data_IF_768612952047
#
_entry.id   IF_768612952047
#
_cell.length_a   1.000
_cell.length_b   1.000
_cell.length_c   1.000
_cell.angle_alpha   90.00
_cell.angle_beta   90.00
_cell.angle_gamma   90.00
#
_symmetry.space_group_name_H-M   'P 1'
#
loop_
_entity.id
_entity.type
_entity.pdbx_description
1 polymer ?
#
# COMPACT_ATOMS: atom_id res chain seq x y z
N UNK A 1 24.96 17.10 14.98
CA UNK A 1 24.16 17.75 14.27
C UNK A 1 22.44 17.14 14.12
N UNK A 2 22.33 15.93 13.74
CA UNK A 2 21.32 15.19 13.50
C UNK A 2 20.12 15.58 15.37
N UNK A 3 20.72 14.94 16.10
CA UNK A 3 20.45 15.67 17.72
C UNK A 3 19.74 17.03 17.73
N UNK A 4 20.65 17.98 17.27
CA UNK A 4 19.90 18.98 17.31
C UNK A 4 18.63 19.57 16.36
N UNK A 5 18.91 19.16 14.96
CA UNK A 5 17.66 19.14 14.13
C UNK A 5 16.67 18.61 14.74
N UNK A 6 16.61 17.65 15.21
CA UNK A 6 15.46 16.89 16.33
C UNK A 6 15.08 17.29 17.57
N UNK A 7 15.64 17.79 18.19
CA UNK A 7 15.20 18.89 18.83
C UNK A 7 14.68 20.05 18.33
N UNK A 8 14.98 20.50 17.72
CA UNK A 8 14.66 22.04 16.82
C UNK A 8 13.24 21.31 16.23
N UNK A 9 13.00 20.37 15.69
CA UNK A 9 11.94 19.75 15.14
C UNK A 9 10.97 19.25 16.51
N UNK A 10 10.76 18.68 17.46
CA UNK A 10 10.13 18.37 18.63
C UNK A 10 9.99 19.79 19.13
N UNK A 11 10.52 20.68 19.44
CA UNK A 11 9.71 22.33 19.76
C UNK A 11 8.34 22.89 18.73
N UNK A 12 9.29 22.78 17.56
CA UNK A 12 8.13 22.75 16.83
C UNK A 12 6.52 22.21 17.06
N UNK A 13 6.99 20.92 16.84
CA UNK A 13 5.73 19.94 16.98
C UNK A 13 5.07 20.42 18.68
N UNK A 14 5.92 20.54 19.26
CA UNK A 14 5.14 20.79 20.68
C UNK A 14 4.30 22.40 20.57
N UNK A 15 4.87 23.20 19.93
CA UNK A 15 4.28 24.51 20.22
C UNK A 15 2.83 24.43 18.81
N UNK A 16 2.81 23.54 17.74
CA UNK A 16 1.60 23.52 16.95
C UNK A 16 1.09 22.68 18.20
N UNK A 17 1.17 21.65 18.54
CA UNK A 17 0.36 20.68 19.43
C UNK A 17 -0.10 21.56 20.82
N UNK A 18 -0.02 22.37 20.81
CA UNK A 18 0.00 23.55 21.71
C UNK A 18 -1.10 24.48 21.59
N UNK A 19 -1.07 24.79 19.90
CA UNK A 19 -1.64 25.61 19.76
C UNK A 19 -3.13 25.09 18.69
N UNK A 20 -2.75 23.96 18.60
CA UNK A 20 -4.43 23.51 17.63
C UNK A 20 -4.65 22.24 18.52
N UNK A 21 -4.28 21.52 19.03
CA UNK A 21 -4.63 20.57 19.88
C UNK A 21 -4.65 19.19 18.94
N UNK A 22 -3.93 19.06 18.07
CA UNK A 22 -3.89 18.21 16.94
C UNK A 22 -2.13 17.85 16.63
N UNK A 23 -1.84 16.59 15.93
CA UNK A 23 -0.53 16.65 15.47
C UNK A 23 -0.29 17.19 14.24
N UNK A 24 0.81 18.04 14.32
CA UNK A 24 1.61 18.58 13.58
C UNK A 24 1.50 17.75 11.57
N UNK A 25 1.43 18.35 10.75
CA UNK A 25 1.38 17.39 9.43
C UNK A 25 -0.22 16.25 9.45
N UNK A 26 -0.88 17.26 10.25
CA UNK A 26 -2.12 16.75 9.94
C UNK A 26 -3.22 17.28 8.54
N UNK A 27 -2.99 18.71 9.13
CA UNK A 27 -3.43 19.56 8.39
C UNK A 27 -2.50 20.42 8.05
N UNK A 28 -2.25 20.57 6.62
CA UNK A 28 -0.93 21.13 5.95
C UNK A 28 -0.88 22.57 5.38
N UNK A 29 -2.53 23.26 5.63
CA UNK A 29 -2.29 24.68 5.49
C UNK A 29 -2.19 25.08 6.90
N UNK A 30 -2.13 24.96 7.74
CA UNK A 30 -1.84 25.11 9.73
C UNK A 30 -0.51 24.30 9.54
N UNK A 31 0.12 23.45 9.08
CA UNK A 31 1.35 23.00 9.48
C UNK A 31 2.70 23.75 8.72
N UNK A 32 2.48 24.35 7.62
CA UNK A 32 3.26 25.25 7.13
C UNK A 32 4.31 25.87 7.29
N UNK A 33 3.43 26.76 8.32
CA UNK A 33 4.14 28.25 9.09
C UNK A 33 5.42 27.26 9.72
N UNK A 34 5.45 25.92 9.85
CA UNK A 34 6.18 25.31 11.09
C UNK A 34 7.13 24.37 10.13
N UNK A 35 6.75 24.10 9.09
CA UNK A 35 7.77 23.66 8.08
C UNK A 35 8.76 24.73 7.02
N UNK A 36 7.85 25.63 7.25
CA UNK A 36 8.88 26.71 6.74
C UNK A 36 9.81 27.38 7.49
N UNK A 37 9.29 27.20 8.63
CA UNK A 37 10.51 27.58 10.32
C UNK A 37 11.82 26.64 10.09
N UNK A 38 11.22 25.29 9.94
CA UNK A 38 11.97 24.39 9.98
C UNK A 38 13.23 24.20 8.76
N UNK A 39 12.34 24.89 7.66
CA UNK A 39 13.09 25.04 6.76
C UNK A 39 14.39 25.97 6.61
N UNK A 40 13.76 27.40 7.42
CA UNK A 40 15.00 28.62 7.62
C UNK A 40 15.65 27.90 8.42
N UNK A 41 15.64 27.13 9.33
CA UNK A 41 16.77 26.89 10.19
C UNK A 41 17.39 25.70 9.49
N UNK A 42 17.03 24.82 9.07
CA UNK A 42 18.26 24.09 7.77
C UNK A 42 19.25 24.71 7.24
N UNK A 43 18.24 25.84 6.07
CA UNK A 43 19.35 26.69 5.29
C UNK A 43 20.39 27.04 5.90
N UNK A 44 19.64 28.09 7.53
CA UNK A 44 21.20 28.36 8.26
C UNK A 44 22.13 27.75 8.69
N UNK A 45 21.68 26.59 8.68
CA UNK A 45 22.67 25.36 8.71
C UNK A 45 23.65 25.25 7.59
N UNK A 46 23.48 25.07 6.44
CA UNK A 46 23.63 24.23 5.51
C UNK A 46 24.29 25.77 5.26
N UNK A 47 24.26 26.85 5.16
CA UNK A 47 25.32 28.00 5.04
C UNK A 47 26.76 27.93 6.01
N UNK A 48 26.37 27.65 7.22
CA UNK A 48 28.32 27.23 8.30
C UNK A 48 28.32 25.81 7.89
N UNK A 49 27.80 24.83 7.31
CA UNK A 49 27.95 23.71 6.81
C UNK A 49 27.45 22.93 5.87
N UNK A 50 27.99 23.52 4.56
CA UNK A 50 27.46 22.86 3.31
C UNK A 50 27.70 21.96 3.11
N UNK A 51 28.50 20.69 3.45
CA UNK A 51 28.97 19.10 3.32
C UNK A 51 27.89 18.21 4.50
N UNK A 52 26.97 18.60 5.18
CA UNK A 52 26.36 17.96 6.09
C UNK A 52 25.44 17.45 5.43
N UNK A 53 25.32 16.12 5.62
CA UNK A 53 24.25 15.22 5.49
C UNK A 53 22.83 15.46 6.12
N UNK A 54 23.02 14.97 7.52
CA UNK A 54 21.66 15.02 8.23
C UNK A 54 21.02 16.20 7.83
N UNK A 55 21.77 17.54 7.58
CA UNK A 55 21.27 18.95 7.32
C UNK A 55 20.20 18.97 5.94
N UNK A 56 21.21 17.97 4.86
CA UNK A 56 20.78 18.17 3.38
C UNK A 56 19.32 16.97 2.99
N UNK A 57 19.41 15.75 3.84
CA UNK A 57 18.67 15.11 4.38
C UNK A 57 17.14 15.17 4.65
N UNK A 58 17.27 15.90 5.59
CA UNK A 58 16.21 16.51 6.56
C UNK A 58 15.69 17.46 5.64
N UNK A 59 16.53 18.89 5.01
CA UNK A 59 15.96 19.64 4.44
C UNK A 59 14.87 19.22 3.12
N UNK A 60 15.76 18.23 2.30
CA UNK A 60 14.85 17.18 1.58
C UNK A 60 13.73 16.75 1.50
N UNK A 61 13.32 16.28 2.77
CA UNK A 61 12.05 15.90 3.64
C UNK A 61 11.17 16.80 4.16
N UNK A 62 11.66 17.94 4.40
CA UNK A 62 11.45 19.04 4.67
C UNK A 62 10.31 19.95 3.57
N UNK A 63 11.58 20.36 2.30
CA UNK A 63 10.55 20.38 1.17
C UNK A 63 9.57 19.24 0.60
N UNK A 64 10.08 17.91 0.47
CA UNK A 64 8.79 16.90 0.17
C UNK A 64 7.63 17.29 0.73
N UNK A 65 7.73 17.88 2.32
CA UNK A 65 6.45 18.18 3.44
C UNK A 65 5.94 19.28 2.88
N UNK A 66 6.10 20.24 2.43
CA UNK A 66 5.96 21.39 1.75
C UNK A 66 5.63 21.65 0.37
N UNK A 67 5.19 20.63 -0.23
CA UNK A 67 4.66 20.34 -1.32
C UNK A 67 5.15 21.11 -3.07
N UNK A 68 6.73 21.06 -3.07
CA UNK A 68 7.34 22.03 -3.69
C UNK A 68 7.50 21.12 -5.09
N UNK A 69 6.86 20.23 -4.91
CA UNK A 69 6.81 19.04 -6.44
C UNK A 69 8.29 18.29 -5.86
N UNK A 70 8.64 17.14 -6.64
CA UNK A 70 9.36 15.57 -6.18
C UNK A 70 11.21 16.06 -6.84
N UNK A 71 10.51 16.47 -8.16
CA UNK A 71 11.73 17.24 -8.88
C UNK A 71 12.91 17.93 -8.03
N UNK A 72 12.50 18.83 -7.14
CA UNK A 72 13.23 20.01 -6.19
C UNK A 72 13.64 19.36 -5.35
N UNK A 73 13.64 18.00 -4.56
CA UNK A 73 14.15 17.54 -3.40
C UNK A 73 15.29 16.55 -3.94
N UNK A 74 14.69 16.01 -4.86
CA UNK A 74 15.53 14.99 -5.91
C UNK A 74 16.61 15.59 -6.31
N UNK A 75 16.79 17.28 -7.02
CA UNK A 75 17.95 17.58 -7.36
C UNK A 75 18.86 18.71 -6.63
N UNK A 76 18.29 18.85 -5.02
CA UNK A 76 18.64 19.27 -4.05
C UNK A 76 19.94 17.95 -3.54
N UNK A 77 19.43 16.84 -3.58
CA UNK A 77 20.10 15.68 -3.02
C UNK A 77 21.38 15.52 -4.22
N UNK A 78 20.54 15.37 -5.61
CA UNK A 78 21.74 15.23 -6.56
C UNK A 78 22.87 16.53 -6.89
N UNK A 79 22.38 17.55 -6.60
CA UNK A 79 23.35 18.11 -6.63
C UNK A 79 24.74 18.68 -5.59
N UNK A 80 23.76 18.07 -4.60
CA UNK A 80 24.81 17.44 -3.38
C UNK A 80 25.90 16.97 -3.86
N UNK A 81 25.62 15.37 -4.11
CA UNK A 81 26.38 14.13 -4.73
C UNK A 81 27.45 14.89 -5.43
N UNK A 82 27.05 15.56 -6.70
CA UNK A 82 27.97 15.87 -7.20
C UNK A 82 29.17 16.95 -6.88
N UNK A 83 28.70 17.80 -5.66
CA UNK A 83 29.70 18.49 -5.65
C UNK A 83 30.55 17.93 -4.28
N UNK A 84 29.53 16.91 -3.57
CA UNK A 84 30.68 16.38 -1.94
C UNK A 84 30.25 14.68 -1.92
N UNK A 85 30.54 14.38 -3.17
CA UNK A 85 30.42 12.65 -3.37
C UNK A 85 32.24 12.37 -2.97
N UNK A 86 33.14 12.83 -3.26
CA UNK A 86 34.21 11.98 -2.64
C UNK A 86 34.60 12.77 -1.48
N UNK A 87 34.04 13.60 -0.56
CA UNK A 87 34.54 13.73 0.66
C UNK A 87 33.01 13.07 1.41
N UNK A 88 32.25 11.81 0.99
CA UNK A 88 31.31 11.75 1.61
C UNK A 88 31.43 9.80 1.77
N UNK A 89 31.63 9.13 2.81
CA UNK A 89 31.69 7.72 3.37
C UNK A 89 30.42 6.73 3.08
N UNK A 90 30.64 5.82 2.46
CA UNK A 90 29.51 5.04 1.34
C UNK A 90 28.25 4.90 2.47
N UNK A 91 28.53 5.10 3.47
CA UNK A 91 26.83 5.20 4.71
C UNK A 91 26.26 6.51 4.23
N UNK A 92 26.81 7.64 4.48
CA UNK A 92 25.90 8.57 4.04
C UNK A 92 25.52 8.89 2.59
N UNK A 93 26.57 8.22 1.53
CA UNK A 93 26.37 7.69 -0.09
C UNK A 93 24.75 7.03 0.03
N UNK A 94 24.64 5.98 1.01
CA UNK A 94 23.89 4.95 0.76
C UNK A 94 22.73 5.90 1.56
N UNK A 95 22.58 6.38 2.20
CA UNK A 95 21.31 7.24 2.83
C UNK A 95 20.96 8.03 2.10
N UNK A 96 21.80 8.92 1.14
CA UNK A 96 21.32 9.94 -0.05
C UNK A 96 20.59 9.56 -1.00
N UNK A 97 20.93 8.11 -1.18
CA UNK A 97 20.08 7.25 -2.70
C UNK A 97 18.96 6.35 -2.21
N UNK A 98 18.63 6.35 -0.55
CA UNK A 98 17.36 5.75 -0.34
C UNK A 98 16.74 7.22 -0.24
N UNK A 99 17.26 8.12 0.06
CA UNK A 99 16.28 9.18 0.05
C UNK A 99 16.06 9.62 -1.62
N UNK A 100 16.63 9.65 -2.41
CA UNK A 100 16.65 10.13 -3.44
C UNK A 100 15.35 8.68 -4.19
N UNK A 101 15.56 7.64 -4.01
CA UNK A 101 14.93 6.61 -4.68
C UNK A 101 13.46 6.88 -4.17
N UNK A 102 13.08 7.23 -2.84
CA UNK A 102 11.72 7.54 -2.61
C UNK A 102 10.66 8.36 -3.31
N UNK A 103 11.40 9.05 -4.57
CA UNK A 103 10.31 10.11 -4.89
C UNK A 103 9.43 9.38 -6.43
N UNK A 104 9.83 7.90 -7.62
CA UNK A 104 9.61 7.59 -7.93
C UNK A 104 9.37 6.56 -8.10
N UNK A 105 8.15 6.48 -7.14
CA UNK A 105 7.67 4.69 -6.95
C UNK A 105 7.49 3.81 -8.15
N UNK A 106 8.60 3.38 -7.74
CA UNK A 106 9.03 2.02 -8.49
C UNK A 106 9.32 2.28 -9.82
N UNK A 107 10.11 3.42 -9.92
CA UNK A 107 10.43 3.83 -11.55
C UNK A 107 11.96 2.80 -11.40
N UNK A 108 12.49 2.94 -12.71
CA UNK A 108 13.43 2.48 -12.89
C UNK A 108 14.86 2.97 -12.16
N UNK A 109 14.66 4.48 -12.52
CA UNK A 109 15.44 5.20 -11.97
C UNK A 109 15.56 5.14 -10.34
N UNK A 110 14.50 4.99 -9.38
CA UNK A 110 14.02 4.63 -7.90
C UNK A 110 15.31 3.40 -8.01
N UNK A 111 14.92 2.38 -8.71
CA UNK A 111 15.49 0.86 -8.55
C UNK A 111 17.08 1.42 -8.80
N UNK A 112 17.48 2.14 -9.87
CA UNK A 112 18.78 2.31 -9.87
C UNK A 112 19.77 2.60 -8.45
N UNK A 113 19.09 3.79 -7.92
CA UNK A 113 19.56 4.25 -6.76
C UNK A 113 19.39 3.48 -5.20
N UNK A 114 18.67 2.89 -5.26
CA UNK A 114 18.31 1.78 -4.51
C UNK A 114 19.24 0.59 -4.56
N UNK A 115 19.74 0.13 -5.79
CA UNK A 115 20.86 -0.91 -6.13
C UNK A 115 22.19 -0.07 -5.74
N UNK A 116 22.60 1.32 -5.88
CA UNK A 116 23.70 1.48 -5.26
C UNK A 116 23.75 1.74 -4.06
N UNK A 117 22.38 2.16 -3.30
CA UNK A 117 22.49 1.68 -2.04
C UNK A 117 23.23 0.42 -1.05
N UNK A 118 22.43 -0.53 -1.97
CA UNK A 118 22.47 -2.11 -1.56
C UNK A 118 23.92 -2.53 -1.70
N UNK A 119 24.69 -2.07 -2.40
CA UNK A 119 25.70 -2.24 -3.33
C UNK A 119 27.02 -1.53 -2.43
N UNK A 120 26.63 -0.54 -1.47
CA UNK A 120 27.41 0.16 -0.74
C UNK A 120 27.31 -0.66 0.48
N UNK A 121 26.40 -1.52 0.72
CA UNK A 121 25.88 -2.03 2.09
C UNK A 121 24.94 -1.34 2.73
N UNK A 122 24.18 -0.47 2.21
CA UNK A 122 23.23 0.25 3.30
C UNK A 122 22.79 -0.04 4.59
N UNK A 123 23.62 0.63 5.53
CA UNK A 123 23.05 0.11 7.45
C UNK A 123 21.73 0.81 7.59
N UNK A 124 20.66 1.05 6.43
CA UNK A 124 19.54 1.39 6.71
C UNK A 124 18.45 0.69 6.10
N UNK A 125 17.52 0.22 7.30
CA UNK A 125 15.81 -0.94 7.03
C UNK A 125 15.27 -0.66 5.86
N UNK A 126 15.34 1.00 5.79
CA UNK A 126 14.50 1.52 4.64
C UNK A 126 15.09 1.22 3.30
N UNK A 127 16.22 0.97 2.88
CA UNK A 127 16.60 0.75 1.26
C UNK A 127 16.38 -0.66 1.01
N UNK A 128 16.45 -1.79 2.08
CA UNK A 128 16.03 -2.86 1.99
C UNK A 128 14.36 -3.13 1.89
N UNK A 129 13.35 -2.41 2.78
CA UNK A 129 12.11 -2.18 2.71
C UNK A 129 11.87 -1.76 1.22
N UNK A 130 12.23 -0.74 0.81
CA UNK A 130 11.60 0.17 -1.00
C UNK A 130 12.41 -0.98 -1.75
N UNK A 131 13.30 -1.82 -1.71
CA UNK A 131 13.75 -2.83 -2.68
C UNK A 131 12.46 -4.24 -2.69
N UNK A 132 12.21 -4.37 -1.36
CA UNK A 132 11.18 -5.75 -0.93
C UNK A 132 9.74 -5.37 -1.61
N UNK A 133 9.31 -3.98 -1.47
CA UNK A 133 8.53 -3.43 -2.01
C UNK A 133 8.43 -3.09 -3.97
N UNK A 134 9.58 -2.85 -4.22
CA UNK A 134 9.93 -3.12 -5.73
C UNK A 134 9.69 -4.46 -6.42
N UNK A 135 10.39 -5.39 -5.88
CA UNK A 135 10.03 -6.56 -6.01
C UNK A 135 8.74 -7.03 -5.61
N UNK A 136 8.07 -7.10 -5.12
CA UNK A 136 6.25 -7.14 -4.73
C UNK A 136 5.98 -6.50 -5.80
N UNK A 137 5.90 -5.29 -5.92
CA UNK A 137 4.76 -4.56 -7.24
C UNK A 137 5.41 -5.83 -8.55
N UNK A 138 6.31 -5.60 -9.08
CA UNK A 138 6.73 -7.01 -10.09
C UNK A 138 6.50 -7.70 -10.13
N UNK A 139 6.38 -8.33 -8.87
CA UNK A 139 5.46 -9.82 -9.08
C UNK A 139 4.06 -9.70 -8.75
N UNK A 140 3.74 -8.42 -8.83
CA UNK A 140 1.95 -8.24 -9.06
C UNK A 140 2.18 -8.09 -10.06
N UNK A 141 2.79 -7.49 -11.37
CA UNK A 141 2.27 -7.32 -12.09
C UNK A 141 2.63 -8.83 -13.35
N UNK A 142 3.95 -8.95 -12.65
CA UNK A 142 4.22 -10.33 -13.84
C UNK A 142 3.68 -11.61 -13.35
N UNK A 143 3.71 -11.70 -12.53
CA UNK A 143 3.64 -13.09 -11.38
C UNK A 143 4.72 -13.94 -11.56
N UNK A 144 6.19 -13.15 -11.51
CA UNK A 144 7.01 -14.10 -11.55
C UNK A 144 7.57 -14.20 -10.20
N UNK A 145 7.31 -15.37 -9.71
CA UNK A 145 7.80 -16.12 -8.12
C UNK A 145 9.29 -15.67 -7.88
N UNK A 146 10.08 -15.64 -8.69
CA UNK A 146 11.45 -15.32 -8.37
C UNK A 146 11.38 -13.63 -7.40
N UNK A 147 10.38 -12.64 -7.89
CA UNK A 147 10.31 -11.04 -7.58
C UNK A 147 9.57 -11.52 -6.31
N UNK A 148 8.75 -12.28 -6.18
CA UNK A 148 8.41 -12.33 -4.64
C UNK A 148 9.76 -12.86 -4.00
N UNK A 149 10.37 -14.21 -4.29
CA UNK A 149 11.51 -14.75 -3.46
C UNK A 149 12.64 -13.34 -3.13
N UNK A 150 12.80 -12.85 -4.07
CA UNK A 150 13.80 -11.46 -4.09
C UNK A 150 13.45 -10.42 -2.80
N UNK A 151 11.99 -10.01 -2.99
CA UNK A 151 10.99 -9.29 -2.07
C UNK A 151 11.01 -10.01 -0.42
N UNK A 152 10.97 -11.26 -0.46
CA UNK A 152 11.01 -11.49 0.69
C UNK A 152 12.46 -11.54 1.31
N UNK A 153 13.66 -11.57 0.77
CA UNK A 153 14.84 -11.29 0.73
C UNK A 153 15.18 -10.15 1.53
N UNK A 154 14.76 -9.14 0.79
CA UNK A 154 15.00 -8.21 1.17
C UNK A 154 14.45 -7.09 2.45
N UNK A 155 12.93 -7.81 2.64
CA UNK A 155 12.24 -7.76 3.80
C UNK A 155 12.86 -8.20 5.15
N UNK A 156 13.79 -10.00 4.64
CA UNK A 156 14.53 -10.08 6.16
C UNK A 156 15.28 -9.77 6.19
N UNK A 157 16.26 -9.09 5.17
CA UNK A 157 17.90 -8.17 5.64
C UNK A 157 16.69 -7.37 6.26
N UNK A 158 15.95 -5.96 5.87
CA UNK A 158 15.16 -5.03 6.49
C UNK A 158 14.81 -4.97 7.85
N UNK A 159 14.33 -6.43 8.19
CA UNK A 159 14.14 -6.97 9.72
C UNK A 159 15.65 -6.98 10.45
N UNK A 160 15.97 -7.95 9.98
CA UNK A 160 17.48 -7.83 10.79
C UNK A 160 18.47 -6.60 11.00
N UNK A 161 17.69 -5.46 9.94
CA UNK A 161 18.57 -4.08 10.81
C UNK A 161 17.29 -3.93 11.64
N UNK A 162 16.28 -3.36 11.66
CA UNK A 162 15.05 -2.48 12.28
C UNK A 162 14.36 -3.97 12.30
N UNK A 163 14.10 -4.37 13.46
CA UNK A 163 12.47 -5.56 14.31
C UNK A 163 11.40 -4.23 14.18
N UNK A 164 11.32 -3.98 13.50
CA UNK A 164 10.13 -2.50 13.84
C UNK A 164 8.30 -3.29 13.31
N UNK A 165 7.46 -3.30 13.63
CA UNK A 165 6.45 -3.31 13.35
C UNK A 165 6.29 -4.04 11.65
N UNK A 166 6.72 -3.10 10.87
CA UNK A 166 6.42 -2.69 9.34
C UNK A 166 7.48 -3.81 8.64
N UNK A 167 8.69 -3.65 9.06
CA UNK A 167 9.86 -4.86 8.63
C UNK A 167 9.08 -6.29 9.22
N UNK A 168 8.55 -6.32 10.04
CA UNK A 168 8.05 -7.78 10.24
C UNK A 168 6.96 -8.27 10.02
N UNK A 169 6.15 -7.35 9.43
CA UNK A 169 4.50 -7.47 8.41
C UNK A 169 5.41 -7.45 7.51
N UNK A 170 5.78 -6.88 6.44
CA UNK A 170 6.26 -7.06 5.32
C UNK A 170 6.70 -8.18 4.74
N UNK A 171 7.44 -8.68 5.63
CA UNK A 171 8.30 -10.44 5.59
C UNK A 171 7.32 -11.31 6.11
N UNK A 172 6.16 -11.12 6.84
CA UNK A 172 5.35 -12.35 7.04
C UNK A 172 4.54 -12.00 5.81
N UNK A 173 4.13 -10.70 5.39
CA UNK A 173 3.06 -11.15 4.16
C UNK A 173 4.12 -11.97 2.85
N UNK A 174 5.09 -11.17 2.90
CA UNK A 174 6.01 -12.45 1.72
C UNK A 174 6.32 -13.76 2.00
N UNK A 175 6.04 -14.42 3.12
CA UNK A 175 6.51 -15.47 3.69
C UNK A 175 5.00 -16.08 3.10
N UNK A 176 3.68 -15.69 3.45
CA UNK A 176 2.33 -15.51 2.92
C UNK A 176 1.90 -16.23 1.82
N UNK A 177 2.14 -15.02 0.64
CA UNK A 177 2.33 -15.11 -0.42
C UNK A 177 3.21 -16.60 -1.23
N UNK A 178 4.13 -16.28 -0.85
CA UNK A 178 5.39 -17.88 -0.79
C UNK A 178 4.55 -19.49 -0.32
N UNK A 179 3.30 -19.49 0.08
CA UNK A 179 2.48 -20.20 0.30
C UNK A 179 3.32 -20.80 2.02
N UNK A 180 4.09 -20.12 2.88
CA UNK A 180 4.86 -20.21 3.60
C UNK A 180 3.46 -20.12 5.29
N UNK A 181 2.64 -20.40 4.81
CA UNK A 181 1.10 -19.62 6.34
C UNK A 181 1.76 -20.30 7.37
N UNK A 182 2.32 -21.79 8.02
CA UNK A 182 2.89 -21.54 9.17
C UNK A 182 3.57 -20.73 9.73
N UNK A 183 4.44 -20.23 8.86
CA UNK A 183 5.34 -19.04 8.83
C UNK A 183 5.09 -18.03 9.22
N UNK A 184 4.16 -17.62 8.17
CA UNK A 184 3.62 -15.86 8.77
C UNK A 184 2.78 -15.90 9.07
N UNK A 185 2.27 -16.85 9.95
CA UNK A 185 0.70 -17.09 11.13
C UNK A 185 1.21 -16.46 12.31
N UNK A 186 2.80 -17.32 12.97
CA UNK A 186 3.39 -17.19 13.63
C UNK A 186 3.99 -15.97 14.12
N UNK A 187 4.59 -15.38 12.69
CA UNK A 187 4.59 -13.82 12.72
C UNK A 187 3.87 -12.85 12.73
N UNK A 188 2.48 -12.92 12.46
CA UNK A 188 1.51 -12.09 12.69
C UNK A 188 0.75 -12.10 13.90
N UNK A 189 1.07 -13.30 14.73
CA UNK A 189 0.62 -13.99 16.11
C UNK A 189 1.39 -12.95 16.80
N UNK A 190 2.60 -12.97 16.52
CA UNK A 190 3.82 -12.37 17.59
C UNK A 190 3.30 -11.18 17.39
N UNK A 191 3.44 -10.44 16.33
CA UNK A 191 2.73 -8.75 16.10
C UNK A 191 1.36 -8.53 16.34
N UNK A 192 0.42 -9.82 16.64
CA UNK A 192 -0.80 -8.93 17.71
C UNK A 192 -0.24 -9.54 19.09
N UNK A 193 0.38 -9.75 19.67
CA UNK A 193 0.44 -9.67 21.47
C UNK A 193 1.05 -8.50 21.52
N UNK A 194 1.91 -7.36 20.71
CA UNK A 194 2.38 -6.68 20.97
C UNK A 194 1.67 -5.44 20.43
N UNK A 195 0.93 -5.63 19.48
CA UNK A 195 0.04 -4.81 19.21
C UNK A 195 -1.72 -5.39 18.88
N UNK A 196 -2.16 -5.29 19.76
CA UNK A 196 -3.58 -6.35 20.21
C UNK A 196 -5.08 -5.44 19.81
N UNK A 197 -4.85 -4.17 19.57
CA UNK A 197 -5.90 -3.29 18.63
C UNK A 197 -5.28 -3.47 17.12
N UNK A 198 -4.40 -4.08 16.74
CA UNK A 198 -4.55 -4.18 14.80
C UNK A 198 -5.29 -5.38 14.45
N UNK A 199 -6.10 -4.73 13.64
CA UNK A 199 -7.28 -5.86 12.87
C UNK A 199 -7.05 -6.17 12.04
N UNK A 200 -6.08 -5.55 11.37
CA UNK A 200 -5.16 -6.14 10.09
C UNK A 200 -4.76 -7.38 10.67
N UNK A 201 -3.65 -7.70 11.54
CA UNK A 201 -3.36 -8.41 12.16
C UNK A 201 -4.11 -9.83 12.16
N UNK A 202 -5.55 -9.30 12.61
CA UNK A 202 -6.25 -10.80 13.10
C UNK A 202 -6.61 -10.72 11.10
N UNK A 203 -7.20 -10.23 10.49
CA UNK A 203 -7.65 -10.80 9.32
C UNK A 203 -6.21 -11.82 8.46
N UNK A 204 -4.82 -11.37 8.60
CA UNK A 204 -3.91 -11.70 8.28
C UNK A 204 -4.07 -13.43 9.06
N UNK A 205 -3.53 -13.32 10.39
CA UNK A 205 -4.02 -14.48 10.69
C UNK A 205 -5.07 -15.55 10.03
N UNK A 206 -6.33 -15.05 10.17
CA UNK A 206 -7.33 -15.90 9.84
C UNK A 206 -7.24 -16.07 7.91
N UNK A 207 -7.04 -15.58 6.97
CA UNK A 207 -6.27 -15.75 6.28
C UNK A 207 -5.16 -16.76 5.82
N UNK A 208 -4.02 -16.97 7.46
CA UNK A 208 -3.30 -18.21 6.99
C UNK A 208 -4.04 -19.40 7.51
N UNK A 209 -5.35 -19.21 8.73
CA UNK A 209 -5.98 -20.41 9.02
C UNK A 209 -6.74 -21.07 8.00
N UNK A 210 -7.38 -19.75 7.23
CA UNK A 210 -8.13 -20.38 5.79
C UNK A 210 -7.34 -21.51 4.92
N UNK A 211 -6.12 -20.82 4.53
CA UNK A 211 -5.33 -22.19 3.41
C UNK A 211 -4.76 -23.55 4.13
N UNK A 212 -4.37 -22.51 5.26
CA UNK A 212 -3.80 -24.39 6.40
C UNK A 212 -5.13 -25.19 6.29
N UNK A 213 -6.77 -24.98 6.11
CA UNK A 213 -7.86 -25.49 6.30
C UNK A 213 -8.37 -25.70 7.65
N UNK A 214 -7.83 -24.75 8.37
CA UNK A 214 -8.43 -24.56 9.74
C UNK A 214 -9.73 -23.68 10.30
N UNK A 215 -11.00 -24.21 9.56
CA UNK A 215 -11.80 -23.02 9.71
C UNK A 215 -12.13 -22.34 10.36
N UNK A 216 -12.31 -23.42 11.81
CA UNK A 216 -13.02 -22.74 13.22
C UNK A 216 -11.73 -21.63 13.40
N UNK A 217 -10.35 -21.94 12.99
CA UNK A 217 -9.51 -20.91 13.57
C UNK A 217 -9.49 -19.51 12.60
N UNK A 218 -9.98 -19.60 11.35
CA UNK A 218 -9.93 -18.79 11.00
C UNK A 218 -11.27 -18.00 10.87
N UNK A 219 -12.55 -18.59 11.04
CA UNK A 219 -13.95 -17.62 11.81
C UNK A 219 -13.62 -17.01 12.96
N UNK A 220 -12.65 -17.72 13.94
CA UNK A 220 -12.43 -17.21 15.61
C UNK A 220 -11.92 -15.82 15.16
N UNK A 221 -10.80 -15.90 14.52
CA UNK A 221 -10.32 -14.49 13.74
C UNK A 221 -11.31 -13.46 13.35
N UNK A 222 -12.09 -13.46 12.08
CA UNK A 222 -12.70 -12.69 11.40
C UNK A 222 -13.90 -12.12 12.14
N UNK A 223 -14.38 -12.82 13.31
CA UNK A 223 -15.46 -12.75 13.71
C UNK A 223 -15.04 -11.55 15.09
N UNK A 224 -13.70 -11.35 15.16
CA UNK A 224 -13.12 -10.28 15.64
C UNK A 224 -12.38 -9.09 15.28
N UNK A 225 -13.01 -9.07 14.05
CA UNK A 225 -12.64 -7.63 13.24
C UNK A 225 -14.05 -6.80 13.36
N UNK A 226 -13.75 -5.79 13.69
CA UNK A 226 -14.38 -4.30 13.74
C UNK A 226 -14.25 -3.45 12.40
N UNK A 227 -14.95 -3.48 11.67
CA UNK A 227 -14.94 -2.47 10.68
C UNK A 227 -14.35 -1.33 10.98
N UNK A 228 -13.45 -0.78 10.70
CA UNK A 228 -13.01 1.06 11.60
C UNK A 228 -13.41 1.74 10.42
N UNK A 229 -15.17 2.36 11.04
CA UNK A 229 -15.72 3.43 9.83
C UNK A 229 -14.87 4.74 10.29
N UNK A 230 -14.56 4.79 10.73
CA UNK A 230 -13.89 6.27 11.32
C UNK A 230 -12.35 6.42 10.47
N UNK A 231 -12.61 7.08 9.59
CA UNK A 231 -11.42 8.35 8.73
C UNK A 231 -9.86 7.40 8.92
N UNK A 232 -10.17 6.47 8.57
CA UNK A 232 -8.89 5.93 7.19
C UNK A 232 -7.62 6.98 7.37
N UNK A 233 -7.57 8.02 7.92
CA UNK A 233 -6.51 8.95 7.31
C UNK A 233 -5.28 8.60 8.52
N UNK A 234 -3.99 7.73 8.24
CA UNK A 234 -3.10 7.41 8.72
C UNK A 234 -2.82 6.45 9.77
N UNK A 235 -1.80 5.58 9.59
CA UNK A 235 -0.54 5.23 9.92
C UNK A 235 -1.44 4.14 11.14
N UNK A 236 -2.57 4.52 11.82
CA UNK A 236 -3.09 4.07 13.27
C UNK A 236 -3.90 2.75 13.00
N UNK A 237 -4.82 2.95 11.73
CA UNK A 237 -5.98 2.09 12.01
C UNK A 237 -5.79 1.00 10.81
N UNK A 238 -5.63 -0.19 11.01
CA UNK A 238 -6.31 -1.25 10.00
C UNK A 238 -7.22 -0.98 8.83
N UNK A 239 -6.99 -0.59 7.92
CA UNK A 239 -8.00 0.22 6.69
C UNK A 239 -7.98 -1.32 6.26
N UNK A 240 -9.26 -1.99 7.04
CA UNK A 240 -9.57 -3.61 6.53
C UNK A 240 -10.78 -2.93 5.43
N UNK A 241 -11.10 -2.99 4.15
CA UNK A 241 -12.07 -2.87 3.21
C UNK A 241 -13.11 -3.86 3.45
N UNK A 242 -14.29 -3.56 3.27
CA UNK A 242 -15.71 -5.12 3.06
C UNK A 242 -15.17 -6.37 2.66
N UNK A 243 -14.89 -5.92 1.41
CA UNK A 243 -14.71 -7.10 0.50
C UNK A 243 -13.21 -8.02 1.31
N UNK A 244 -12.17 -7.48 1.76
CA UNK A 244 -11.31 -8.73 2.32
C UNK A 244 -11.75 -9.33 3.31
N UNK A 245 -12.90 -9.15 4.04
CA UNK A 245 -13.97 -9.83 5.08
C UNK A 245 -14.88 -10.98 4.21
N UNK A 246 -15.48 -10.27 3.35
CA UNK A 246 -16.42 -10.68 2.80
C UNK A 246 -15.80 -12.31 1.35
N UNK A 247 -14.58 -11.59 0.95
CA UNK A 247 -13.80 -12.51 0.49
C UNK A 247 -13.91 -14.17 1.29
N UNK A 248 -13.41 -14.08 2.67
CA UNK A 248 -12.88 -14.86 3.83
C UNK A 248 -13.98 -15.82 4.05
N UNK A 249 -15.36 -15.12 3.87
CA UNK A 249 -16.13 -15.83 4.18
C UNK A 249 -16.76 -17.00 3.32
N UNK A 250 -16.62 -16.21 1.59
CA UNK A 250 -16.88 -16.97 0.25
C UNK A 250 -15.69 -18.13 0.35
N UNK A 251 -14.75 -17.93 0.73
CA UNK A 251 -13.41 -19.00 0.51
C UNK A 251 -13.53 -20.45 1.65
N UNK A 252 -14.50 -19.75 2.77
CA UNK A 252 -14.88 -20.81 3.95
C UNK A 252 -16.14 -21.13 3.60
N UNK A 253 -16.82 -21.21 2.53
CA UNK A 253 -18.28 -21.76 2.24
C UNK A 253 -19.21 -20.58 3.25
N UNK A 254 -18.88 -19.73 4.13
CA UNK A 254 -19.95 -19.17 4.67
C UNK A 254 -20.93 -18.14 4.09
N UNK A 255 -21.63 -18.96 2.87
CA UNK A 255 -22.39 -18.13 1.74
C UNK A 255 -23.04 -17.04 2.22
N UNK A 256 -23.48 -17.34 3.71
CA UNK A 256 -25.07 -16.62 4.42
C UNK A 256 -24.19 -15.55 4.76
N UNK A 257 -23.43 -15.74 5.39
CA UNK A 257 -22.29 -14.72 6.56
C UNK A 257 -21.86 -13.58 4.95
N UNK A 258 -21.61 -14.28 3.85
CA UNK A 258 -20.83 -13.31 3.25
C UNK A 258 -21.97 -12.55 2.27
N UNK A 259 -23.33 -12.97 1.91
CA UNK A 259 -24.36 -12.30 1.66
C UNK A 259 -24.81 -11.35 2.59
N UNK A 260 -24.24 -11.50 3.96
CA UNK A 260 -24.96 -10.45 4.65
C UNK A 260 -24.26 -8.89 5.07
N UNK A 261 -23.00 -9.23 4.64
CA UNK A 261 -21.91 -8.31 4.13
C UNK A 261 -21.99 -7.64 2.67
N UNK A 262 -22.64 -8.47 2.01
CA UNK A 262 -22.33 -8.08 0.44
C UNK A 262 -24.20 -7.42 0.54
N UNK A 263 -24.73 -6.40 1.36
CA UNK A 263 -25.97 -6.26 1.48
C UNK A 263 -26.41 -5.37 -0.06
N UNK A 264 -27.98 -5.01 0.16
CA UNK A 264 -28.43 -4.21 -1.31
C UNK A 264 -27.66 -3.19 -1.29
N UNK A 265 -26.96 -2.55 -0.32
CA UNK A 265 -26.40 -1.09 -0.55
C UNK A 265 -24.97 -1.47 -1.36
N UNK A 266 -24.39 -2.45 -1.33
CA UNK A 266 -23.18 -3.14 -1.59
C UNK A 266 -23.85 -2.99 -3.40
N UNK A 267 -24.96 -3.69 -3.43
CA UNK A 267 -25.67 -3.90 -5.00
C UNK A 267 -25.74 -2.71 -5.52
N UNK A 268 -26.05 -1.91 -4.87
CA UNK A 268 -26.59 -0.11 -5.29
C UNK A 268 -25.98 0.27 -6.06
N UNK A 269 -24.60 0.60 -5.24
CA UNK A 269 -23.43 1.25 -5.51
C UNK A 269 -22.06 1.00 -6.19
N UNK A 270 -21.47 -0.48 -5.86
CA UNK A 270 -20.84 -0.98 -6.88
C UNK A 270 -21.53 -1.76 -8.02
N UNK A 271 -20.71 -1.12 -8.99
CA UNK A 271 -20.46 -2.04 -10.94
C UNK A 271 -19.52 -3.10 -10.29
N UNK A 272 -20.15 -4.05 -10.05
CA UNK A 272 -18.55 -5.45 -9.68
C UNK A 272 -18.77 -6.48 -11.08
N UNK A 273 -18.19 -5.85 -11.66
CA UNK A 273 -18.02 -6.14 -13.10
C UNK A 273 -17.24 -7.99 -12.74
N UNK A 274 -15.80 -7.57 -12.14
CA UNK A 274 -15.34 -8.47 -11.59
C UNK A 274 -15.87 -9.81 -10.69
N UNK A 275 -16.84 -9.99 -9.60
CA UNK A 275 -17.40 -10.39 -8.76
C UNK A 275 -18.09 -11.54 -9.41
N UNK A 276 -17.54 -12.27 -10.22
CA UNK A 276 -18.22 -13.57 -10.70
C UNK A 276 -18.65 -14.68 -9.02
N UNK A 277 -18.27 -14.76 -8.00
CA UNK A 277 -18.80 -14.92 -6.87
C UNK A 277 -19.99 -15.19 -6.08
N UNK A 278 -19.77 -13.54 -6.29
CA UNK A 278 -21.01 -13.22 -5.68
C UNK A 278 -21.90 -13.42 -6.60
N UNK A 279 -22.14 -13.77 -8.09
CA UNK A 279 -23.28 -14.11 -8.65
C UNK A 279 -23.22 -15.45 -8.24
N UNK A 280 -22.39 -16.28 -8.69
CA UNK A 280 -22.36 -17.24 -7.97
C UNK A 280 -23.05 -17.87 -6.75
N UNK A 281 -22.86 -17.22 -5.79
CA UNK A 281 -23.57 -17.48 -4.57
C UNK A 281 -24.86 -16.96 -4.22
N UNK A 282 -25.26 -15.89 -4.94
CA UNK A 282 -26.69 -15.77 -5.06
C UNK A 282 -27.12 -16.71 -5.76
N UNK A 283 -26.72 -16.97 -7.22
CA UNK A 283 -27.41 -18.10 -7.66
C UNK A 283 -27.87 -19.43 -7.13
N UNK A 284 -26.28 -20.26 -6.01
CA UNK A 284 -26.77 -21.57 -5.42
C UNK A 284 -27.99 -21.33 -4.33
N UNK A 285 -28.01 -19.94 -3.46
CA UNK A 285 -28.68 -19.75 -2.34
C UNK A 285 -30.27 -19.76 -2.89
N UNK A 286 -30.24 -19.27 -4.51
CA UNK A 286 -31.73 -19.44 -4.96
C UNK A 286 -32.05 -17.81 -4.58
N UNK A 287 -31.21 -16.75 -4.67
CA UNK A 287 -31.46 -15.46 -4.40
C UNK A 287 -31.48 -14.83 -5.93
N UNK A 288 -32.84 -15.54 -6.17
CA UNK A 288 -32.88 -14.91 -8.12
C UNK A 288 -33.43 -13.51 -8.33
N UNK A 289 -34.11 -13.12 -7.38
CA UNK A 289 -34.30 -11.60 -7.64
C UNK A 289 -33.08 -10.39 -7.47
N UNK A 290 -32.21 -10.54 -6.64
CA UNK A 290 -31.06 -9.54 -6.35
C UNK A 290 -30.43 -10.39 -7.45
N UNK A 291 -30.17 -11.52 -7.73
CA UNK A 291 -29.94 -11.72 -8.82
C UNK A 291 -29.73 -11.31 -9.95
N UNK A 292 -31.05 -11.42 -10.21
CA UNK A 292 -31.34 -10.78 -11.66
C UNK A 292 -31.26 -9.00 -11.83
N UNK A 293 -31.73 -8.56 -10.84
CA UNK A 293 -31.68 -6.96 -10.73
C UNK A 293 -30.03 -6.53 -10.54
N UNK A 294 -28.75 -7.12 -9.99
CA UNK A 294 -27.65 -7.06 -10.32
C UNK A 294 -26.96 -7.08 -11.58
N UNK A 295 -27.29 -8.42 -11.81
CA UNK A 295 -27.21 -8.54 -13.49
C UNK A 295 -27.99 -7.78 -14.49
N UNK A 296 -28.60 -7.08 -14.37
CA UNK A 296 -29.90 -5.54 -15.17
C UNK A 296 -28.38 -4.48 -15.02
N UNK A 297 -28.01 -4.22 -13.98
CA UNK A 297 -27.81 -2.89 -13.33
C UNK A 297 -26.28 -3.05 -13.84
N UNK A 298 -25.67 -4.33 -14.02
CA UNK A 298 -24.29 -3.95 -14.62
C UNK A 298 -24.17 -4.12 -15.69
N UNK A 299 -25.31 -5.29 -16.41
CA UNK A 299 -25.50 -4.70 -18.37
C UNK A 299 -25.58 -3.56 -18.61
N UNK A 300 -26.44 -2.81 -17.72
CA UNK A 300 -27.05 -1.18 -18.12
C UNK A 300 -25.78 -0.50 -17.78
N UNK A 301 -24.87 -0.62 -16.89
CA UNK A 301 -23.94 0.27 -16.99
C UNK A 301 -22.89 0.36 -17.65
N UNK A 302 -22.62 -1.46 -18.32
CA UNK A 302 -21.63 -1.81 -19.54
C UNK A 302 -21.96 -1.12 -20.72
N UNK A 303 -23.94 -1.14 -21.01
CA UNK A 303 -24.24 -0.80 -22.33
C UNK A 303 -23.95 0.56 -22.37
N UNK A 304 -24.22 1.20 -21.19
CA UNK A 304 -23.92 2.62 -21.49
C UNK A 304 -22.94 3.06 -21.42
N UNK A 305 -21.51 2.93 -20.85
CA UNK A 305 -20.54 2.64 -20.35
C UNK A 305 -20.01 3.11 -22.17
N UNK A 306 -20.12 1.54 -22.78
CA UNK A 306 -19.78 1.52 -24.01
C UNK A 306 -20.78 2.69 -25.43
N UNK A 307 -21.51 3.49 -25.17
CA UNK A 307 -22.36 4.27 -25.69
C UNK A 307 -21.88 5.27 -25.09
N UNK A 308 -21.52 5.73 -24.52
CA UNK A 308 -20.99 6.77 -24.17
C UNK A 308 -19.52 7.12 -24.65
N UNK A 309 -19.11 5.99 -24.64
CA UNK A 309 -17.13 5.92 -24.92
C UNK A 309 -17.47 6.03 -27.11
N UNK A 310 -18.74 5.85 -27.76
CA UNK A 310 -18.78 5.88 -28.85
C UNK A 310 -19.02 7.39 -29.21
N UNK A 311 -19.91 8.13 -28.25
CA UNK A 311 -20.10 9.30 -28.18
C UNK A 311 -19.32 10.23 -27.89
N UNK A 312 -18.29 9.98 -27.41
CA UNK A 312 -16.87 10.99 -26.70
C UNK A 312 -16.55 11.62 -27.80
N UNK A 313 -15.39 12.30 -26.73
CA UNK A 313 -14.24 13.14 -28.08
C UNK A 313 -12.82 12.33 -27.24
N UNK A 314 -12.22 12.18 -28.05
CA UNK A 314 -10.83 11.46 -27.98
C UNK A 314 -9.39 12.16 -28.52
N UNK A 315 -8.19 12.18 -27.20
CA UNK A 315 -7.24 12.86 -28.00
C UNK A 315 -6.53 12.02 -29.66
N UNK A 316 -7.00 10.51 -29.68
CA UNK A 316 -6.68 9.79 -30.70
C UNK A 316 -7.50 8.89 -31.15
N UNK A 317 -7.53 8.68 -32.60
CA UNK A 317 -8.63 7.63 -32.94
C UNK A 317 -8.09 6.16 -32.29
N UNK A 318 -6.99 6.09 -32.13
CA UNK A 318 -6.06 4.81 -31.47
C UNK A 318 -6.87 4.49 -30.06
N UNK A 319 -6.93 5.34 -29.36
CA UNK A 319 -7.33 5.86 -27.81
C UNK A 319 -8.79 5.41 -27.91
N UNK A 320 -9.60 6.47 -29.04
CA UNK A 320 -10.74 5.75 -28.95
C UNK A 320 -11.31 4.53 -29.10
N UNK A 321 -10.27 3.51 -30.44
CA UNK A 321 -10.93 2.29 -30.77
C UNK A 321 -10.11 1.49 -29.53
N UNK A 322 -8.97 1.57 -28.98
CA UNK A 322 -9.19 0.80 -27.27
C UNK A 322 -10.05 0.82 -26.51
N UNK A 323 -10.21 2.07 -25.70
CA UNK A 323 -11.55 2.40 -25.36
C UNK A 323 -12.70 1.43 -25.82
N UNK A 324 -13.18 1.26 -26.43
CA UNK A 324 -14.37 1.04 -27.15
C UNK A 324 -14.05 -0.58 -27.39
N UNK A 325 -12.90 -1.25 -27.67
CA UNK A 325 -12.61 -2.78 -27.82
C UNK A 325 -12.65 -2.96 -26.27
N UNK A 326 -11.63 -2.26 -24.83
CA UNK A 326 -12.25 -2.43 -23.79
C UNK A 326 -13.79 -2.65 -23.08
N UNK A 327 -14.50 -2.19 -23.84
CA UNK A 327 -16.02 -2.25 -23.44
C UNK A 327 -17.00 -3.20 -23.89
N UNK A 328 -16.39 -3.51 -25.34
CA UNK A 328 -16.86 -4.21 -26.04
C UNK A 328 -16.56 -6.05 -25.17
N UNK A 329 -15.14 -5.73 -24.86
CA UNK A 329 -14.72 -7.13 -24.43
C UNK A 329 -15.43 -7.40 -23.16
N UNK A 330 -15.51 -6.19 -22.20
CA UNK A 330 -16.10 -6.15 -20.77
C UNK A 330 -17.37 -6.79 -20.85
N UNK A 331 -18.13 -6.31 -21.65
CA UNK A 331 -19.77 -6.60 -21.44
C UNK A 331 -19.82 -8.15 -22.63
N UNK A 332 -18.74 -8.59 -23.29
CA UNK A 332 -18.67 -9.74 -23.28
C UNK A 332 -18.48 -11.16 -22.27
N UNK A 333 -17.09 -10.43 -21.62
CA UNK A 333 -16.78 -11.52 -20.53
C UNK A 333 -17.75 -11.48 -19.48
N UNK A 334 -18.99 -10.44 -19.45
CA UNK A 334 -19.88 -10.51 -18.49
C UNK A 334 -20.82 -10.90 -18.93
N UNK A 335 -21.41 -11.53 -20.23
CA UNK A 335 -22.34 -12.51 -20.35
C UNK A 335 -21.94 -13.73 -20.68
N UNK A 336 -20.33 -13.87 -20.45
CA UNK A 336 -20.38 -15.33 -20.94
C UNK A 336 -20.22 -16.00 -18.93
N UNK A 337 -19.88 -14.89 -18.21
CA UNK A 337 -20.03 -15.48 -16.86
C UNK A 337 -21.24 -15.69 -16.53
N UNK A 338 -22.46 -14.79 -16.79
CA UNK A 338 -23.67 -15.27 -16.19
C UNK A 338 -24.25 -16.44 -16.81
N UNK A 339 -23.95 -16.11 -18.20
CA UNK A 339 -24.44 -17.93 -18.95
C UNK A 339 -23.49 -19.14 -18.37
N UNK A 340 -22.22 -18.78 -17.97
CA UNK A 340 -21.53 -20.07 -17.14
C UNK A 340 -22.03 -19.92 -16.00
N UNK A 341 -22.48 -19.15 -14.88
CA UNK A 341 -23.19 -19.40 -13.66
C UNK A 341 -24.46 -20.40 -13.83
N UNK A 342 -25.37 -19.29 -14.40
CA UNK A 342 -26.65 -20.06 -14.68
C UNK A 342 -26.85 -21.90 -15.23
N UNK A 343 -25.25 -22.32 -15.75
CA UNK A 343 -25.05 -23.50 -16.30
C UNK A 343 -24.30 -24.40 -15.39
N UNK A 344 -24.44 -24.44 -14.06
CA UNK A 344 -23.69 -25.04 -13.21
C UNK A 344 -22.41 -25.21 -13.43
N UNK A 345 -21.66 -24.20 -13.68
CA UNK A 345 -20.21 -24.04 -13.94
C UNK A 345 -19.56 -24.17 -12.23
N UNK A 346 -18.57 -24.68 -12.62
CA UNK A 346 -17.56 -24.89 -11.27
C UNK A 346 -17.80 -23.60 -10.51
N UNK A 347 -17.93 -24.10 -8.76
CA UNK A 347 -17.28 -22.85 -8.27
C UNK A 347 -16.36 -22.16 -8.74
N UNK A 348 -16.26 -20.30 -8.66
CA UNK A 348 -15.12 -19.36 -8.92
C UNK A 348 -14.44 -19.64 -7.67
N UNK A 349 -13.34 -19.79 -8.42
CA UNK A 349 -11.80 -19.32 -7.39
C UNK A 349 -11.53 -18.08 -6.84
N UNK A 350 -11.53 -18.08 -5.37
CA UNK A 350 -11.51 -16.74 -5.02
C UNK A 350 -9.62 -16.77 -4.40
N UNK A 351 -8.93 -15.62 -4.66
CA UNK A 351 -7.38 -15.76 -3.15
C UNK A 351 -7.38 -15.14 -2.82
N UNK A 352 -7.12 -15.08 -1.37
CA UNK A 352 -6.88 -13.95 -0.21
C UNK A 352 -5.68 -13.71 -0.39
N UNK A 353 -5.27 -12.50 -0.72
CA UNK A 353 -4.35 -11.46 -1.22
C UNK A 353 -3.65 -11.39 0.13
N UNK A 354 -2.39 -10.47 0.52
CA UNK A 354 -2.16 -10.02 1.22
C UNK A 354 -1.16 -9.13 0.59
N UNK A 355 -0.78 -7.33 1.41
CA UNK A 355 0.03 -6.57 0.38
C UNK A 355 0.89 -6.40 1.27
N UNK A 356 2.39 -5.98 1.40
CA UNK A 356 3.03 -5.18 1.99
C UNK A 356 2.45 -3.99 2.75
N UNK A 357 3.20 -3.64 3.90
CA UNK A 357 2.47 -1.93 4.24
C UNK A 357 3.71 -0.92 3.19
N UNK A 358 2.21 -0.19 2.57
CA UNK A 358 3.73 0.80 1.58
C UNK A 358 4.11 1.75 2.52
N UNK A 359 5.27 1.75 3.33
CA UNK A 359 5.40 2.63 4.40
C UNK A 359 6.58 3.40 3.47
N UNK A 360 6.82 4.78 4.56
CA UNK A 360 7.78 5.99 3.73
C UNK A 360 9.33 5.33 3.92
N UNK A 361 9.97 4.61 3.14
CA UNK A 361 10.95 4.38 3.17
C UNK A 361 12.40 5.72 2.83
N UNK A 362 12.44 6.79 3.09
CA UNK A 362 12.50 8.02 3.79
C UNK A 362 13.33 7.88 4.11
N UNK A 363 14.99 7.78 4.62
CA UNK A 363 15.65 7.46 6.27
C UNK A 363 15.20 9.10 6.81
N UNK A 364 15.01 10.15 6.46
CA UNK A 364 15.17 11.58 6.69
C UNK A 364 13.80 11.88 7.28
N UNK A 365 12.81 10.93 6.94
CA UNK A 365 11.57 11.69 7.04
C UNK A 365 10.72 12.20 8.36
N UNK A 366 10.72 13.62 8.17
CA UNK A 366 10.30 14.20 9.13
C UNK A 366 9.23 14.26 9.86
N UNK A 367 8.48 13.31 9.05
CA UNK A 367 6.95 12.85 9.39
C UNK A 367 6.93 11.67 9.85
N UNK A 368 7.79 10.65 10.08
CA UNK A 368 7.94 9.36 10.42
C UNK A 368 8.65 8.91 11.19
N UNK A 369 9.98 9.87 11.35
CA UNK A 369 11.49 9.59 11.66
C UNK A 369 11.69 10.50 12.68
N UNK A 370 11.30 11.26 12.93
CA UNK A 370 11.75 12.62 13.53
C UNK A 370 10.50 12.61 14.63
#
# INVERSE_FOLDING_TARGET
MLEEIKAYWYELKTEYENRYGEAILRDFDKSKEYLEKMQSYLLAKQEGCPSNVDVICTLASVKLELRYGDEAYVELLENFLDKFADTLDDKDKARIYTNIAFVEDYSRKSLDYLTKAKDLKSPFAETYTALGLYNFSEYEYSMDVKNLELSREFFEIARGIDESYESTMNYAVSLYELKQYEKAKTLFIDLLRTYPDRMWLKLCIAYCEVNLGNKDGAMYYIEQIEPDSDDGYYLTTDDIADFQIFDAYYVLEEYDKFLEYCDEEVDENYYIIDCDYLFYTLWIKGKLERFKKLEENNRTYLEEALKESLEDEYDSEEEKKETIEGWEKDLKEFEEMILSIKSDAPRPEEKLKLYPEYSCFMVDCVRHRF
#
